data_IF_110239552941
#
_entry.id   IF_110239552941
#
_cell.length_a   1.000
_cell.length_b   1.000
_cell.length_c   1.000
_cell.angle_alpha   90.00
_cell.angle_beta   90.00
_cell.angle_gamma   90.00
#
_symmetry.space_group_name_H-M   'P 1'
#
loop_
_entity.id
_entity.type
_entity.pdbx_description
1 polymer ?
#
# COMPACT_ATOMS: atom_id res chain seq x y z
N UNK A 1 12.06 -4.61 18.26
CA UNK A 1 11.32 -3.35 19.06
C UNK A 1 9.78 -3.42 18.87
N UNK A 2 9.35 -2.92 20.61
CA UNK A 2 8.25 -2.41 20.63
C UNK A 2 6.92 -4.08 20.86
N UNK A 3 7.63 -5.03 20.76
CA UNK A 3 6.62 -5.98 20.85
C UNK A 3 5.69 -6.34 19.81
N UNK A 4 5.54 -5.97 18.71
CA UNK A 4 4.88 -6.00 17.82
C UNK A 4 5.25 -6.76 16.79
N UNK A 5 4.31 -8.08 16.65
CA UNK A 5 3.98 -9.09 15.49
C UNK A 5 4.02 -8.41 13.73
N UNK A 6 4.46 -7.70 13.24
CA UNK A 6 4.58 -7.44 12.27
C UNK A 6 5.17 -8.14 10.76
N UNK A 7 3.97 -8.09 9.60
CA UNK A 7 4.56 -8.85 8.63
C UNK A 7 4.54 -7.47 7.64
N UNK A 8 5.47 -7.69 6.37
CA UNK A 8 5.82 -6.48 5.38
C UNK A 8 5.38 -7.62 4.16
N UNK A 9 4.30 -7.09 3.24
CA UNK A 9 3.79 -7.57 2.42
C UNK A 9 3.79 -6.56 1.14
N UNK A 10 4.86 -7.22 0.21
CA UNK A 10 5.67 -6.69 -0.43
C UNK A 10 4.60 -7.17 -1.83
N UNK A 11 4.71 -5.69 -2.67
CA UNK A 11 3.86 -5.38 -4.16
C UNK A 11 3.95 -6.52 -5.37
N UNK A 12 3.00 -7.45 -5.42
CA UNK A 12 3.61 -9.01 -6.48
C UNK A 12 3.64 -8.24 -7.44
N UNK A 13 3.31 -6.81 -8.27
CA UNK A 13 3.54 -6.15 -9.63
C UNK A 13 5.22 -5.97 -9.77
N UNK A 14 5.51 -5.34 -8.65
CA UNK A 14 7.00 -5.10 -8.58
C UNK A 14 8.04 -6.46 -8.72
N UNK A 15 7.78 -7.40 -8.59
CA UNK A 15 7.94 -8.86 -8.36
C UNK A 15 7.98 -9.00 -10.59
N UNK A 16 6.87 -8.89 -10.58
CA UNK A 16 6.97 -8.84 -12.43
C UNK A 16 7.10 -7.91 -13.23
N UNK A 17 7.67 -6.57 -12.48
CA UNK A 17 8.55 -5.83 -13.52
C UNK A 17 9.54 -5.97 -12.93
N UNK A 18 10.19 -6.83 -12.52
CA UNK A 18 12.01 -7.34 -12.36
C UNK A 18 12.27 -8.17 -12.74
N UNK A 19 11.19 -9.39 -13.16
CA UNK A 19 10.96 -10.49 -14.04
C UNK A 19 10.67 -10.12 -15.31
N UNK A 20 10.52 -8.73 -15.38
CA UNK A 20 10.32 -8.52 -16.96
C UNK A 20 9.00 -9.19 -17.95
N UNK A 21 7.83 -9.22 -16.67
CA UNK A 21 6.44 -10.03 -16.90
C UNK A 21 5.64 -8.98 -17.58
N UNK A 22 6.04 -7.92 -18.38
CA UNK A 22 4.70 -7.09 -18.51
C UNK A 22 3.41 -7.36 -19.25
N UNK A 23 3.47 -8.63 -19.89
CA UNK A 23 1.88 -9.48 -20.17
C UNK A 23 1.40 -10.02 -18.78
N UNK A 24 2.03 -10.12 -18.11
CA UNK A 24 0.78 -10.45 -16.51
C UNK A 24 0.70 -9.50 -16.30
N UNK A 25 1.57 -8.42 -16.17
CA UNK A 25 1.37 -7.49 -15.51
C UNK A 25 -0.15 -6.68 -15.96
N UNK A 26 -0.51 -6.72 -17.26
CA UNK A 26 -2.12 -6.60 -17.89
C UNK A 26 -2.81 -7.12 -17.16
N UNK A 27 -2.60 -8.19 -16.30
CA UNK A 27 -3.80 -9.33 -16.20
C UNK A 27 -4.00 -8.74 -14.70
N UNK A 28 -5.12 -7.54 -14.55
CA UNK A 28 -5.11 -7.16 -13.36
C UNK A 28 -6.35 -8.17 -12.13
N UNK A 29 -6.76 -8.72 -12.87
CA UNK A 29 -7.47 -9.67 -11.88
C UNK A 29 -6.18 -10.87 -11.04
N UNK A 30 -5.27 -11.43 -12.25
CA UNK A 30 -4.38 -12.12 -11.47
C UNK A 30 -3.49 -11.83 -10.64
N UNK A 31 -2.75 -10.29 -10.86
CA UNK A 31 -1.99 -9.69 -9.97
C UNK A 31 -3.11 -9.10 -8.72
N UNK A 32 -3.69 -8.60 -8.80
CA UNK A 32 -4.64 -8.28 -7.88
C UNK A 32 -4.77 -9.39 -7.28
N UNK A 33 -5.28 -10.93 -7.31
CA UNK A 33 -5.77 -11.98 -6.75
C UNK A 33 -4.01 -12.77 -6.03
N UNK A 34 -3.07 -12.37 -6.75
CA UNK A 34 -2.05 -12.82 -5.87
C UNK A 34 -1.64 -12.14 -5.02
N UNK A 35 -1.66 -10.56 -4.67
CA UNK A 35 -1.07 -9.59 -3.89
C UNK A 35 -2.16 -10.14 -2.93
N UNK A 36 -3.83 -9.82 -2.92
CA UNK A 36 -4.86 -10.37 -1.59
C UNK A 36 -4.15 -12.04 -1.10
N UNK A 37 -3.60 -12.58 -1.98
CA UNK A 37 -3.48 -13.92 -1.06
C UNK A 37 -1.78 -13.80 -0.33
N UNK A 38 -1.52 -13.16 -0.53
CA UNK A 38 0.09 -12.42 0.35
C UNK A 38 -0.56 -12.16 1.69
N UNK A 39 -1.55 -11.00 1.91
CA UNK A 39 -2.02 -10.89 2.99
C UNK A 39 -3.02 -11.93 3.27
N UNK A 40 -3.75 -12.71 2.79
CA UNK A 40 -4.40 -13.69 3.58
C UNK A 40 -3.45 -15.08 3.95
N UNK A 41 -2.51 -15.04 3.26
CA UNK A 41 -1.92 -16.30 4.02
C UNK A 41 -1.42 -15.52 5.42
N UNK A 42 -1.64 -15.06 6.24
CA UNK A 42 -0.80 -14.18 7.28
C UNK A 42 -1.98 -13.57 8.60
N UNK A 43 -3.39 -13.07 7.71
CA UNK A 43 -4.66 -12.50 8.40
C UNK A 43 -4.42 -13.80 9.65
N UNK A 44 -4.57 -12.96 10.40
CA UNK A 44 -4.81 -13.69 11.94
C UNK A 44 -4.17 -14.30 12.37
N UNK A 45 -2.89 -13.95 12.16
CA UNK A 45 -1.25 -14.47 12.40
C UNK A 45 -0.33 -13.29 12.96
N UNK A 46 -0.77 -12.55 12.59
CA UNK A 46 0.15 -10.95 13.09
C UNK A 46 -0.69 -9.84 13.28
N UNK A 47 0.03 -9.12 14.41
CA UNK A 47 -0.86 -8.35 14.74
C UNK A 47 -0.70 -6.98 13.66
N UNK A 48 -0.20 -6.75 12.67
CA UNK A 48 -0.27 -5.96 11.82
C UNK A 48 0.21 -6.86 10.16
N UNK A 49 -0.20 -6.17 9.17
CA UNK A 49 0.42 -6.83 7.79
C UNK A 49 1.03 -4.53 7.40
N UNK A 50 1.94 -4.65 7.06
CA UNK A 50 2.60 -3.20 6.30
C UNK A 50 2.67 -3.47 4.66
N UNK A 51 1.74 -2.82 4.10
CA UNK A 51 2.06 -2.97 2.75
C UNK A 51 1.96 -1.55 2.08
N UNK A 52 3.16 -1.58 0.78
CA UNK A 52 3.23 -0.43 -0.27
C UNK A 52 2.57 -0.85 -1.40
N UNK A 53 1.31 -1.60 -1.47
CA UNK A 53 0.29 -2.25 -2.71
C UNK A 53 -1.02 -2.52 -1.62
N UNK A 54 -1.38 -1.33 -1.30
CA UNK A 54 -2.64 -1.38 -1.31
C UNK A 54 -3.55 -2.17 -2.40
N UNK A 55 -4.25 -3.13 -1.83
CA UNK A 55 -5.51 -3.96 -2.76
C UNK A 55 -6.39 -3.29 -3.22
N UNK A 56 -6.92 -1.92 -3.00
CA UNK A 56 -7.21 -0.65 -3.82
C UNK A 56 -6.74 -0.26 -4.53
N UNK A 57 -5.16 -0.58 -5.15
CA UNK A 57 -4.80 -0.10 -6.52
C UNK A 57 -4.97 -0.72 -7.70
N UNK A 58 -5.98 -1.94 -7.58
CA UNK A 58 -6.71 -2.70 -8.25
C UNK A 58 -8.00 -1.63 -8.63
N UNK A 59 -8.51 -0.98 -8.39
CA UNK A 59 -9.58 -0.03 -8.82
C UNK A 59 -8.88 0.96 -9.78
N UNK A 60 -7.49 1.28 -9.77
CA UNK A 60 -6.60 2.09 -10.41
C UNK A 60 -6.33 1.11 -11.69
N UNK A 61 -5.58 0.53 -11.89
CA UNK A 61 -4.89 -0.32 -12.46
C UNK A 61 -6.01 -1.40 -13.19
N UNK A 62 -7.06 -1.87 -12.54
CA UNK A 62 -8.09 -2.63 -13.08
C UNK A 62 -9.50 -2.51 -13.52
N UNK A 63 -9.25 -0.91 -13.92
CA UNK A 63 -10.41 -0.15 -14.68
C UNK A 63 -11.27 -0.41 -16.08
N UNK A 64 -10.46 -1.88 -16.70
CA UNK A 64 -10.98 -2.34 -17.87
C UNK A 64 -11.91 -3.84 -17.39
N UNK A 65 -11.38 -3.98 -16.37
CA UNK A 65 -12.48 -5.12 -15.55
C UNK A 65 -14.07 -4.48 -15.21
N UNK A 66 -14.87 -5.58 -14.98
CA UNK A 66 -16.10 -5.20 -15.22
C UNK A 66 -16.54 -5.06 -13.65
N UNK A 67 -17.65 -4.17 -13.89
CA UNK A 67 -17.61 -3.55 -12.17
C UNK A 67 -17.60 -4.42 -10.92
N UNK A 68 -18.11 -5.81 -11.69
CA UNK A 68 -18.07 -6.74 -9.99
C UNK A 68 -16.31 -7.12 -9.54
N UNK A 69 -15.66 -6.41 -10.39
CA UNK A 69 -14.37 -6.68 -9.78
C UNK A 69 -13.98 -5.53 -9.37
N UNK A 70 -14.47 -4.10 -8.95
CA UNK A 70 -14.58 -3.46 -8.50
C UNK A 70 -14.74 -3.51 -6.89
N UNK A 71 -16.22 -4.04 -6.75
CA UNK A 71 -16.72 -3.96 -5.87
C UNK A 71 -16.05 -5.15 -4.72
N UNK A 72 -15.71 -6.34 -5.92
CA UNK A 72 -14.88 -7.59 -4.66
C UNK A 72 -13.76 -6.75 -4.59
N UNK A 73 -13.12 -5.96 -4.98
CA UNK A 73 -11.60 -5.83 -4.08
C UNK A 73 -12.17 -4.37 -2.59
N UNK A 74 -13.16 -3.91 -3.20
CA UNK A 74 -13.92 -2.48 -1.86
C UNK A 74 -14.03 -3.82 -0.83
N UNK A 75 -14.96 -5.17 -1.21
CA UNK A 75 -15.39 -5.79 -0.53
C UNK A 75 -14.38 -6.41 0.30
N UNK A 76 -13.04 -7.07 -0.30
CA UNK A 76 -12.06 -7.92 -0.06
C UNK A 76 -11.17 -6.87 1.28
N UNK A 77 -10.99 -5.63 0.79
CA UNK A 77 -10.19 -4.22 1.85
C UNK A 77 -11.05 -4.01 3.13
N UNK A 78 -12.49 -4.44 2.96
CA UNK A 78 -13.74 -4.29 4.07
C UNK A 78 -13.28 -5.45 4.89
N UNK A 79 -12.74 -6.40 4.65
CA UNK A 79 -12.26 -7.57 5.53
C UNK A 79 -11.51 -7.28 6.67
N UNK A 80 -10.72 -6.01 6.39
CA UNK A 80 -9.57 -5.92 7.61
C UNK A 80 -9.95 -4.45 7.98
N UNK A 81 -8.76 -4.51 9.20
CA UNK A 81 -8.74 -3.01 9.96
C UNK A 81 -7.73 -2.32 9.41
N UNK A 82 -8.38 -1.63 8.86
CA UNK A 82 -7.18 -0.69 7.89
C UNK A 82 -6.95 0.64 8.66
N UNK A 83 -5.60 0.79 8.47
CA UNK A 83 -5.16 2.34 8.45
C UNK A 83 -4.78 3.33 6.94
N UNK A 84 -4.93 3.99 6.10
CA UNK A 84 -4.08 4.35 4.84
C UNK A 84 -3.41 5.80 5.52
N UNK A 85 -2.35 5.35 4.85
CA UNK A 85 -1.28 6.76 4.74
C UNK A 85 -0.96 6.82 3.43
N UNK A 86 -1.31 8.33 2.83
CA UNK A 86 -1.33 8.96 1.86
C UNK A 86 0.77 9.21 1.68
N UNK A 87 1.78 8.64 1.70
CA UNK A 87 2.92 9.38 1.97
C UNK A 87 3.28 10.73 0.36
N UNK A 88 3.58 11.51 1.34
CA UNK A 88 3.73 12.85 0.55
C UNK A 88 5.17 12.56 0.37
N UNK A 89 5.77 12.72 -1.36
CA UNK A 89 7.25 12.68 -1.52
C UNK A 89 7.78 13.96 -1.56
N UNK A 90 9.00 13.31 -0.79
CA UNK A 90 9.98 14.62 -0.40
C UNK A 90 11.46 14.53 -1.53
N UNK A 91 11.20 13.62 -2.18
CA UNK A 91 12.61 13.13 -2.13
C UNK A 91 12.75 12.72 -3.95
N UNK A 92 13.77 13.30 -4.98
CA UNK A 92 13.66 12.86 -6.27
C UNK A 92 13.10 11.56 -6.47
N UNK A 93 12.43 12.07 -7.75
CA UNK A 93 12.30 10.50 -8.56
C UNK A 93 13.28 9.51 -8.90
N UNK A 94 13.06 8.44 -8.37
CA UNK A 94 13.96 7.28 -8.81
C UNK A 94 13.47 6.21 -9.70
N UNK A 95 14.03 5.83 -11.26
CA UNK A 95 13.00 5.97 -12.22
C UNK A 95 12.97 3.89 -12.14
N UNK A 96 13.85 3.38 -11.07
CA UNK A 96 14.81 1.99 -11.04
C UNK A 96 13.51 1.39 -10.72
N UNK A 97 12.82 0.17 -11.08
CA UNK A 97 11.57 -0.92 -10.94
C UNK A 97 10.61 -0.40 -10.98
N UNK A 98 10.42 0.75 -11.62
CA UNK A 98 8.83 1.46 -12.23
C UNK A 98 9.34 1.36 -13.31
N UNK A 99 7.68 1.07 -13.98
CA UNK A 99 7.34 1.43 -15.50
C UNK A 99 6.86 3.00 -15.47
N UNK A 100 6.54 3.55 -15.02
CA UNK A 100 6.07 5.03 -15.23
C UNK A 100 6.80 6.11 -14.81
N UNK A 101 6.97 6.99 -15.71
CA UNK A 101 8.31 8.40 -15.56
C UNK A 101 7.11 9.36 -14.00
N UNK A 102 8.15 10.44 -14.35
CA UNK A 102 8.27 11.33 -13.14
C UNK A 102 6.45 11.69 -13.18
N UNK A 103 6.05 12.61 -14.51
CA UNK A 103 4.43 12.63 -14.95
C UNK A 103 3.50 11.76 -14.85
N UNK A 104 3.70 10.38 -15.09
CA UNK A 104 2.84 9.85 -15.06
C UNK A 104 2.81 9.25 -13.29
N UNK A 105 3.75 9.46 -12.81
CA UNK A 105 3.83 9.38 -11.36
C UNK A 105 2.66 10.78 -10.19
N UNK A 106 3.25 11.77 -10.77
CA UNK A 106 1.97 12.89 -10.43
C UNK A 106 0.74 12.46 -10.44
N UNK A 107 0.66 11.83 -11.96
CA UNK A 107 -1.08 11.83 -12.48
C UNK A 107 -1.43 11.12 -11.71
N UNK A 108 -1.11 9.68 -11.21
CA UNK A 108 -1.19 8.58 -10.59
C UNK A 108 -1.94 9.15 -8.98
N UNK A 109 -0.95 9.58 -8.48
CA UNK A 109 -0.50 10.35 -7.01
C UNK A 109 -2.29 10.99 -6.92
N UNK A 110 -2.82 11.72 -8.18
CA UNK A 110 -4.27 12.57 -8.26
C UNK A 110 -4.98 11.83 -8.33
N UNK A 111 -5.05 10.56 -8.75
CA UNK A 111 -5.95 9.19 -9.68
C UNK A 111 -6.23 8.48 -8.13
N UNK A 112 -4.98 8.14 -7.24
CA UNK A 112 -5.39 7.33 -6.06
C UNK A 112 -6.02 8.11 -5.66
N UNK A 113 -5.70 9.68 -4.75
CA UNK A 113 -6.29 10.63 -4.32
C UNK A 113 -8.11 10.75 -4.18
N UNK A 114 -8.45 11.03 -5.98
CA UNK A 114 -9.65 11.15 -5.83
C UNK A 114 -10.48 9.87 -5.21
N UNK A 115 -9.68 8.58 -6.45
CA UNK A 115 -10.47 7.24 -5.78
C UNK A 115 -10.61 6.56 -4.60
N UNK A 116 -9.55 7.27 -3.64
CA UNK A 116 -10.35 7.26 -1.95
C UNK A 116 -10.74 8.00 -1.78
N UNK A 117 -11.15 9.17 -2.25
CA UNK A 117 -12.41 10.12 -1.69
C UNK A 117 -13.61 9.83 -2.34
N UNK A 118 -13.84 9.35 -3.84
CA UNK A 118 -14.74 8.58 -4.50
C UNK A 118 -15.59 7.15 -3.61
N UNK A 119 -14.67 6.73 -3.36
CA UNK A 119 -15.37 5.09 -2.31
C UNK A 119 -14.83 5.69 -0.49
N UNK A 120 -14.79 7.07 -0.18
CA UNK A 120 -15.24 7.21 1.00
C UNK A 120 -13.84 6.85 2.01
N UNK A 121 -12.63 6.04 1.66
CA UNK A 121 -11.65 5.93 1.91
C UNK A 121 -10.79 6.67 2.92
N UNK A 122 -10.71 6.75 3.76
CA UNK A 122 -9.83 7.80 4.95
C UNK A 122 -8.91 7.50 5.03
N UNK A 123 -7.93 8.28 4.77
CA UNK A 123 -6.45 8.14 4.51
C UNK A 123 -5.70 9.74 5.32
N UNK A 124 -4.58 9.39 6.40
CA UNK A 124 -3.64 10.49 6.56
C UNK A 124 -2.50 10.89 5.91
N UNK A 125 -2.09 12.13 5.24
CA UNK A 125 -1.18 12.46 4.55
C UNK A 125 0.17 12.77 5.48
N UNK A 126 1.25 12.10 5.27
CA UNK A 126 1.86 11.68 6.23
C UNK A 126 3.29 12.09 4.95
N UNK A 127 4.76 12.38 5.37
CA UNK A 127 6.05 13.33 5.58
C UNK A 127 6.85 11.51 4.62
N UNK A 128 7.43 11.65 3.63
CA UNK A 128 8.01 10.82 2.76
C UNK A 128 9.48 10.77 3.31
N UNK A 129 9.55 10.76 4.66
CA UNK A 129 10.80 11.04 5.30
C UNK A 129 11.00 10.26 7.27
N UNK A 130 12.29 10.33 7.43
CA UNK A 130 12.10 9.52 8.75
C UNK A 130 11.28 10.29 9.76
N UNK A 131 10.42 11.78 9.86
CA UNK A 131 9.86 11.77 10.78
C UNK A 131 8.42 11.33 10.56
N UNK A 132 7.72 11.07 9.09
CA UNK A 132 6.63 10.24 8.66
C UNK A 132 6.66 8.96 9.17
N UNK A 133 8.09 8.09 9.25
CA UNK A 133 7.94 7.10 9.88
C UNK A 133 7.26 6.76 11.36
N UNK A 134 8.51 7.70 12.11
CA UNK A 134 8.21 7.95 13.49
C UNK A 134 6.55 7.98 13.69
N UNK A 135 6.04 8.81 13.07
CA UNK A 135 4.64 9.35 13.22
C UNK A 135 4.00 7.87 12.50
N UNK A 136 4.18 7.18 11.54
CA UNK A 136 3.42 6.11 11.71
C UNK A 136 3.49 5.16 12.23
N UNK A 137 4.80 5.27 12.76
CA UNK A 137 5.07 3.73 13.98
C UNK A 137 4.57 4.14 15.12
N UNK A 138 4.27 5.34 15.43
CA UNK A 138 3.34 5.66 16.99
C UNK A 138 2.12 5.74 16.51
N UNK A 139 1.27 5.98 15.59
CA UNK A 139 0.15 5.92 15.64
C UNK A 139 -0.61 4.51 14.96
N UNK A 140 0.47 3.63 14.61
CA UNK A 140 -0.29 2.10 14.79
C UNK A 140 0.31 1.57 16.00
N UNK A 141 1.27 1.88 16.85
CA UNK A 141 1.47 1.24 18.16
C UNK A 141 0.16 1.68 19.48
N UNK A 142 -0.49 3.10 18.99
CA UNK A 142 -1.40 3.57 20.07
C UNK A 142 -2.69 2.70 19.54
N UNK A 143 -2.78 2.44 18.38
CA UNK A 143 -3.96 1.57 17.97
C UNK A 143 -4.19 0.26 18.27
N UNK A 144 -2.49 -0.49 18.72
CA UNK A 144 -2.14 -1.97 19.74
C UNK A 144 -2.17 -1.36 21.20
N UNK A 145 -2.38 -0.41 21.37
CA UNK A 145 -2.45 -0.19 23.00
C UNK A 145 -1.14 -0.42 23.68
N UNK A 146 0.04 -0.17 22.51
CA UNK A 146 1.80 -0.64 23.16
C UNK A 146 2.36 1.03 23.04
N UNK A 147 3.25 0.60 23.56
CA UNK A 147 4.03 2.27 23.66
C UNK A 147 5.32 2.23 22.84
N UNK A 148 5.83 3.24 22.05
CA UNK A 148 6.91 3.32 21.58
C UNK A 148 8.02 3.73 22.30
N UNK A 149 8.83 2.43 22.91
CA UNK A 149 10.16 2.76 22.96
C UNK A 149 11.53 3.02 22.58
N UNK A 150 11.37 2.89 20.87
CA UNK A 150 12.44 3.50 20.24
C UNK A 150 11.92 4.68 18.95
N UNK A 151 12.18 5.48 18.63
CA UNK A 151 11.80 6.55 17.10
C UNK A 151 13.45 6.11 16.59
N UNK A 152 13.42 6.60 15.00
CA UNK A 152 14.43 6.27 14.20
C UNK A 152 14.75 8.09 14.18
N UNK A 153 16.14 8.73 13.85
CA UNK A 153 16.53 9.81 13.80
C UNK A 153 17.32 9.83 12.83
N UNK A 154 17.77 11.03 11.79
CA UNK A 154 18.37 11.04 11.05
C UNK A 154 19.85 10.04 10.31
N UNK A 155 20.33 9.91 11.44
CA UNK A 155 21.52 9.60 11.53
C UNK A 155 21.55 7.69 11.53
N UNK A 156 20.39 6.75 11.45
CA UNK A 156 20.34 5.93 11.69
C UNK A 156 20.00 5.51 10.27
#
# INVERSE_FOLDING_TARGET
>A
MHGVNAELITEFAKDLTWEERFKTLEDQRYVWGKQQHRMWRVKDHVDVMVTDSPTLLGLIYGKNNPVCFSELILESFNEFDNTNYFLIRLKEFNPKGRNQNEEKSKRLDKEIAAMLAENNIKFEAVAGDYSGVNDIARQVLRRLGKKMEISLNRED
#
